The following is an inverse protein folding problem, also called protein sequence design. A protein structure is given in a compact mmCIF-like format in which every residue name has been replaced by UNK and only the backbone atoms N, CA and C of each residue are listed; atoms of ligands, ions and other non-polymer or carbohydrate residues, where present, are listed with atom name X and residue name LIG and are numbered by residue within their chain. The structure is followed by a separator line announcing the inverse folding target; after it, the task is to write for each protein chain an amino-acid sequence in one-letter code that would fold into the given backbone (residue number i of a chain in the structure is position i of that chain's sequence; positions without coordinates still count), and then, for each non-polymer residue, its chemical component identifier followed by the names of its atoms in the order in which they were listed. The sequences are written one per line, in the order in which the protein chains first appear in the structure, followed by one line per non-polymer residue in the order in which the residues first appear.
data_IF_729863789092
#
_entry.id   IF_729863789092
#
_cell.length_a   1.000
_cell.length_b   1.000
_cell.length_c   1.000
_cell.angle_alpha   90.00
_cell.angle_beta   90.00
_cell.angle_gamma   90.00
#
_symmetry.space_group_name_H-M   'P 1'
#
loop_
_entity.id
_entity.type
_entity.pdbx_description
1 polymer ?
#
# COMPACT_ATOMS: atom_id res chain seq x y z
N UNK A 1 11.53 -0.73 -13.26
CA UNK A 1 11.75 -0.09 -11.76
C UNK A 1 11.69 1.35 -12.36
N UNK A 2 10.81 2.38 -11.70
CA UNK A 2 10.98 3.76 -11.96
C UNK A 2 12.17 4.24 -11.14
N UNK A 3 13.02 5.21 -11.58
CA UNK A 3 14.07 5.21 -10.92
C UNK A 3 14.40 6.75 -10.71
N UNK A 4 14.58 7.28 -9.39
CA UNK A 4 15.45 8.15 -8.92
C UNK A 4 14.48 9.18 -8.76
N UNK A 5 13.58 9.12 -8.39
CA UNK A 5 12.68 10.20 -7.85
C UNK A 5 13.00 10.66 -6.79
N UNK A 6 12.88 12.20 -6.05
CA UNK A 6 13.03 12.66 -4.67
C UNK A 6 12.23 12.42 -3.87
N UNK A 7 12.52 12.62 -2.61
CA UNK A 7 11.69 12.62 -1.20
C UNK A 7 10.39 13.30 -1.50
N UNK A 8 9.94 14.11 -2.20
CA UNK A 8 8.99 15.10 -1.61
C UNK A 8 7.21 14.41 -1.63
N UNK A 9 6.48 15.42 -1.30
CA UNK A 9 5.69 15.19 -1.05
C UNK A 9 4.26 15.06 -2.29
N UNK A 10 4.85 15.41 -3.74
CA UNK A 10 4.27 15.39 -5.02
C UNK A 10 4.60 13.76 -5.34
N UNK A 11 5.64 13.32 -5.13
CA UNK A 11 6.12 11.82 -5.71
C UNK A 11 5.45 10.92 -5.40
N UNK A 12 4.75 10.91 -4.28
CA UNK A 12 4.44 9.73 -3.31
C UNK A 12 2.92 9.31 -3.92
N UNK A 13 2.57 10.95 -4.22
CA UNK A 13 1.11 10.14 -4.93
C UNK A 13 1.28 9.99 -6.90
N UNK A 14 2.29 11.20 -7.41
CA UNK A 14 2.76 10.35 -8.59
C UNK A 14 3.15 8.67 -8.85
N UNK A 15 3.73 8.09 -7.63
CA UNK A 15 4.56 6.86 -7.89
C UNK A 15 3.25 5.99 -7.97
N UNK A 16 2.15 6.18 -7.22
CA UNK A 16 1.07 5.37 -6.74
C UNK A 16 0.18 5.32 -8.26
N UNK A 17 -0.13 6.08 -9.43
CA UNK A 17 -0.53 6.72 -9.97
C UNK A 17 0.34 5.94 -11.16
N UNK A 18 1.57 5.72 -11.15
CA UNK A 18 2.32 5.53 -12.07
C UNK A 18 2.36 3.46 -12.06
N UNK A 19 2.84 2.92 -10.79
CA UNK A 19 2.63 1.79 -10.43
C UNK A 19 1.06 1.30 -10.79
N UNK A 20 0.36 1.79 -10.78
CA UNK A 20 -1.35 1.67 -11.41
C UNK A 20 -1.46 1.60 -12.75
N UNK A 21 -1.03 3.00 -13.72
CA UNK A 21 -0.84 2.68 -15.06
C UNK A 21 -0.11 1.58 -15.49
N UNK A 22 1.13 1.35 -14.72
CA UNK A 22 2.26 0.45 -15.34
C UNK A 22 1.70 -1.20 -14.76
N UNK A 23 1.00 -1.68 -14.01
CA UNK A 23 0.38 -2.73 -13.80
C UNK A 23 -0.89 -3.16 -14.66
N UNK A 24 -1.88 -1.86 -14.97
CA UNK A 24 -2.63 -2.16 -16.22
C UNK A 24 -2.49 -2.14 -17.34
N UNK A 25 -1.11 -1.80 -17.55
CA UNK A 25 -0.36 -1.93 -19.14
C UNK A 25 0.13 -3.43 -19.19
N UNK A 26 -0.42 -4.61 -18.63
CA UNK A 26 -0.16 -6.00 -18.39
C UNK A 26 1.43 -6.40 -17.46
N UNK A 27 2.21 -5.61 -17.01
CA UNK A 27 3.29 -5.68 -16.18
C UNK A 27 2.87 -5.73 -14.69
N UNK A 28 3.00 -7.16 -13.95
CA UNK A 28 2.12 -7.50 -12.65
C UNK A 28 3.48 -7.34 -11.59
N UNK A 29 4.35 -7.24 -11.96
CA UNK A 29 5.96 -6.77 -10.86
C UNK A 29 6.37 -5.47 -11.29
N UNK A 30 5.82 -4.63 -10.33
CA UNK A 30 6.27 -3.31 -10.31
C UNK A 30 6.69 -3.10 -8.75
N UNK A 31 7.74 -1.91 -8.40
CA UNK A 31 8.21 -1.47 -7.11
C UNK A 31 8.24 0.08 -7.11
N UNK A 32 8.84 0.43 -6.20
CA UNK A 32 9.21 1.64 -5.83
C UNK A 32 10.11 2.01 -5.27
N UNK A 33 11.05 2.42 -5.11
CA UNK A 33 12.48 3.41 -3.85
C UNK A 33 11.61 3.83 -2.63
N UNK A 34 10.99 2.33 -1.89
CA UNK A 34 10.57 3.19 -0.33
C UNK A 34 10.79 4.22 0.03
N UNK A 35 10.40 5.63 0.12
CA UNK A 35 10.71 6.88 1.14
C UNK A 35 11.89 7.55 0.15
N UNK A 36 12.06 7.32 -1.20
CA UNK A 36 12.40 8.12 -2.06
C UNK A 36 13.91 7.48 -2.09
N UNK A 37 14.24 8.15 -4.38
CA UNK A 37 15.58 7.79 -3.95
C UNK A 37 17.03 8.30 -3.57
N UNK A 38 16.93 9.61 -3.57
CA UNK A 38 17.24 11.26 -2.90
C UNK A 38 16.29 11.57 -1.91
N UNK A 39 17.13 11.47 -0.80
CA UNK A 39 16.58 11.50 0.58
C UNK A 39 17.11 12.99 1.08
N UNK A 40 16.32 14.08 1.95
CA UNK A 40 16.41 14.85 2.73
C UNK A 40 17.92 14.51 3.71
N UNK A 41 19.27 15.23 3.59
CA UNK A 41 20.11 14.90 4.26
C UNK A 41 19.94 15.21 6.02
N UNK A 42 18.85 15.57 6.60
CA UNK A 42 18.13 15.53 7.87
C UNK A 42 17.42 14.43 7.80
N UNK A 43 17.04 13.30 7.20
CA UNK A 43 16.36 11.78 7.40
C UNK A 43 16.69 11.15 8.05
N UNK A 44 17.36 11.78 9.05
CA UNK A 44 17.63 10.32 10.15
C UNK A 44 16.72 11.36 11.71
N UNK A 45 16.40 12.34 11.82
CA UNK A 45 16.06 13.38 12.57
C UNK A 45 14.62 14.29 12.34
N UNK A 46 14.50 14.25 10.71
CA UNK A 46 13.42 14.68 10.61
C UNK A 46 12.27 14.09 10.64
N UNK A 47 11.18 14.94 11.36
CA UNK A 47 9.94 14.12 11.71
C UNK A 47 9.11 14.20 10.67
N UNK A 48 8.82 15.32 9.76
CA UNK A 48 8.55 15.18 8.32
C UNK A 48 8.85 14.21 7.49
N UNK A 49 9.88 14.12 7.39
CA UNK A 49 10.57 12.77 6.16
C UNK A 49 10.36 11.34 7.17
N UNK A 50 10.14 11.05 8.57
CA UNK A 50 9.65 9.84 9.35
C UNK A 50 8.01 9.38 9.07
N UNK A 51 7.35 10.56 9.10
CA UNK A 51 5.95 9.88 8.66
C UNK A 51 5.78 9.85 7.14
N UNK A 52 6.61 10.46 6.04
CA UNK A 52 6.71 10.19 4.86
C UNK A 52 6.69 8.86 4.82
N UNK A 53 8.20 8.21 5.11
CA UNK A 53 8.93 6.85 5.15
C UNK A 53 7.89 6.14 5.54
N UNK A 54 7.57 6.53 6.90
CA UNK A 54 6.42 4.99 7.19
C UNK A 54 4.81 5.15 6.23
N UNK A 55 4.31 6.09 5.37
CA UNK A 55 3.18 6.79 4.56
C UNK A 55 3.78 5.46 3.31
N UNK A 56 4.79 5.61 3.02
CA UNK A 56 6.00 4.99 1.93
C UNK A 56 5.37 3.86 2.06
N UNK A 57 6.01 3.32 2.99
CA UNK A 57 6.63 1.83 3.80
C UNK A 57 4.69 1.10 3.94
N UNK A 58 3.98 1.64 4.53
CA UNK A 58 2.48 1.24 4.31
C UNK A 58 2.72 0.95 3.10
N UNK A 59 1.99 1.72 2.27
CA UNK A 59 1.47 1.26 0.94
C UNK A 59 2.77 0.31 0.17
N UNK A 60 3.97 0.56 0.23
CA UNK A 60 4.76 -0.70 -0.20
C UNK A 60 4.38 -1.70 0.27
N UNK A 61 3.79 -1.55 1.14
CA UNK A 61 3.82 -3.27 1.73
C UNK A 61 2.58 -4.15 1.33
N UNK A 62 1.77 -3.35 0.20
CA UNK A 62 0.97 -3.93 -0.69
C UNK A 62 1.07 -3.30 -1.90
N UNK A 63 2.20 -3.08 -2.56
CA UNK A 63 2.95 -3.39 -3.94
C UNK A 63 3.60 -4.78 -4.49
N UNK A 64 3.50 -5.02 -5.38
CA UNK A 64 3.83 -6.30 -6.09
C UNK A 64 5.14 -6.61 -5.61
N UNK A 65 6.24 -5.75 -5.69
CA UNK A 65 7.49 -6.03 -4.89
C UNK A 65 7.23 -5.12 -3.62
N UNK A 66 8.08 -5.23 -2.25
CA UNK A 66 8.39 -4.24 -1.29
C UNK A 66 9.81 -3.95 -0.64
N UNK A 67 10.08 -3.00 -1.42
CA UNK A 67 11.85 -2.97 -1.39
C UNK A 67 12.01 -1.38 -1.05
N UNK A 68 13.33 -1.30 0.12
CA UNK A 68 13.91 0.33 0.56
C UNK A 68 15.29 0.15 -0.17
N UNK A 69 15.28 1.24 -0.88
CA UNK A 69 16.35 1.69 -1.75
C UNK A 69 16.39 3.53 -1.51
N UNK A 70 17.27 3.73 -2.16
CA UNK A 70 18.12 5.40 -1.83
C UNK A 70 20.06 5.28 -2.34
N UNK A 71 19.91 6.66 -2.81
CA UNK A 71 21.33 7.09 -3.19
C UNK A 71 22.03 7.34 -1.90
N UNK A 72 23.50 6.89 -1.88
CA UNK A 72 24.16 7.12 -0.74
C UNK A 72 23.22 7.51 0.72
N UNK A 73 22.37 6.83 1.21
CA UNK A 73 21.49 6.27 2.04
C UNK A 73 21.78 5.06 2.68
N UNK A 74 22.00 5.38 4.35
CA UNK A 74 21.50 3.71 5.08
C UNK A 74 20.09 3.71 5.38
N UNK A 75 19.34 3.12 4.50
CA UNK A 75 17.93 2.72 4.34
C UNK A 75 17.18 1.83 5.37
N UNK A 76 18.45 1.08 6.19
CA UNK A 76 17.74 0.50 7.36
C UNK A 76 17.14 0.94 8.55
N UNK A 77 15.88 0.11 8.61
CA UNK A 77 15.42 0.67 9.45
C UNK A 77 14.94 1.57 11.02
N UNK A 78 16.12 0.67 11.21
CA UNK A 78 17.15 1.54 12.95
C UNK A 78 17.78 2.23 12.69
N UNK A 79 18.02 2.86 11.70
CA UNK A 79 18.81 4.66 11.51
C UNK A 79 17.40 5.61 11.79
N UNK A 80 16.23 4.95 11.79
CA UNK A 80 15.41 6.18 12.10
C UNK A 80 14.70 6.71 13.08
N UNK A 81 15.62 5.65 14.74
CA UNK A 81 14.84 5.55 15.98
C UNK A 81 13.84 4.84 15.99
N UNK A 82 13.60 4.52 17.47
CA UNK A 82 12.83 3.18 17.77
C UNK A 82 11.32 3.25 17.76
N UNK A 83 10.70 4.50 17.33
CA UNK A 83 9.29 4.81 17.03
C UNK A 83 8.98 4.76 15.28
N UNK A 84 10.14 5.04 15.24
CA UNK A 84 9.43 4.71 12.91
C UNK A 84 10.28 3.40 12.87
N UNK A 85 11.12 2.86 13.35
CA UNK A 85 11.20 1.43 13.25
C UNK A 85 10.15 0.38 13.70
N UNK A 86 9.62 0.88 14.70
CA UNK A 86 8.46 -0.22 15.46
C UNK A 86 7.10 -0.20 14.13
N UNK A 87 7.21 0.94 13.78
CA UNK A 87 6.24 1.21 12.88
C UNK A 87 6.61 0.48 11.58
N UNK A 88 7.48 0.68 11.34
CA UNK A 88 8.51 -0.01 9.73
C UNK A 88 8.11 -1.72 9.41
N UNK A 89 8.76 -1.97 11.09
CA UNK A 89 8.50 -3.37 11.60
C UNK A 89 7.45 -4.25 11.10
N UNK A 90 6.04 -3.12 11.95
CA UNK A 90 4.71 -4.12 11.77
C UNK A 90 4.46 -4.34 10.37
N UNK A 91 4.37 -3.36 9.43
CA UNK A 91 3.96 -3.77 8.38
C UNK A 91 4.85 -4.75 7.81
N UNK A 92 6.25 -5.20 7.84
CA UNK A 92 7.54 -5.63 7.66
C UNK A 92 7.09 -7.28 7.74
N UNK A 93 6.77 -7.47 9.16
CA UNK A 93 6.07 -8.48 9.77
C UNK A 93 4.76 -9.06 8.85
N UNK A 94 3.77 -7.94 8.78
CA UNK A 94 2.22 -8.07 8.15
C UNK A 94 3.15 -8.68 6.84
N UNK A 95 3.79 -8.15 5.58
CA UNK A 95 4.06 -8.75 4.85
C UNK A 95 4.59 -10.27 4.58
N UNK A 96 5.47 -10.38 5.67
CA UNK A 96 6.22 -11.96 5.70
C UNK A 96 4.48 -12.95 6.33
N UNK A 97 3.58 -12.41 7.08
CA UNK A 97 2.50 -13.24 7.72
C UNK A 97 1.54 -13.32 6.28
N UNK A 98 1.28 -12.50 4.81
CA UNK A 98 1.06 -12.70 4.09
C UNK A 98 0.99 -13.47 2.81
N UNK A 99 2.37 -13.52 2.97
CA UNK A 99 3.21 -14.21 2.11
C UNK A 99 2.77 -15.86 1.38
N UNK A 100 1.46 -16.59 1.98
CA UNK A 100 0.76 -17.01 1.71
C UNK A 100 -0.30 -16.84 1.00
N UNK A 101 -1.20 -15.63 0.88
CA UNK A 101 -1.73 -14.70 0.43
C UNK A 101 -1.12 -14.45 -0.67
N UNK A 102 -0.03 -13.55 -0.66
CA UNK A 102 0.88 -13.38 -2.15
C UNK A 102 1.04 -14.06 -3.03
N UNK A 103 2.06 -15.08 -3.03
CA UNK A 103 2.53 -16.48 -3.18
C UNK A 103 0.85 -16.65 -4.01
N UNK A 104 -0.17 -16.95 -3.42
CA UNK A 104 -1.17 -17.47 -4.31
C UNK A 104 -1.80 -16.24 -5.29
N UNK A 105 -1.49 -15.12 -5.08
CA UNK A 105 -2.10 -13.87 -5.89
C UNK A 105 -0.73 -13.95 -7.50
N UNK A 106 0.62 -14.62 -6.72
CA UNK A 106 1.36 -14.15 -7.78
C UNK A 106 1.62 -15.40 -9.05
N UNK A 107 0.70 -17.22 -8.36
CA UNK A 107 0.19 -17.91 -9.22
C UNK A 107 -0.77 -17.28 -9.73
N UNK A 108 -1.72 -16.68 -9.03
CA UNK A 108 -3.04 -15.85 -10.35
C UNK A 108 -2.23 -15.20 -11.48
N UNK A 109 -1.61 -14.77 -11.41
CA UNK A 109 -0.50 -13.59 -12.10
C UNK A 109 -0.21 -14.37 -13.08
N UNK A 110 0.39 -15.38 -12.74
CA UNK A 110 0.89 -16.62 -14.07
C UNK A 110 0.13 -17.27 -15.03
N UNK A 111 -1.10 -18.14 -14.33
CA UNK A 111 -2.11 -18.48 -14.99
C UNK A 111 -3.39 -17.96 -15.31
N UNK A 112 -3.37 -16.57 -14.68
CA UNK A 112 -4.88 -16.05 -15.42
C UNK A 112 -4.41 -14.79 -15.72
N UNK A 113 -3.19 -14.49 -15.95
CA UNK A 113 -3.03 -13.18 -16.33
C UNK A 113 -3.38 -11.77 -15.87
N UNK A 114 -4.00 -12.13 -14.36
CA UNK A 114 -4.13 -11.03 -14.28
C UNK A 114 -2.66 -10.17 -13.21
N UNK A 115 -3.15 -8.80 -12.87
CA UNK A 115 -2.37 -8.06 -12.14
C UNK A 115 -2.14 -8.44 -10.45
N UNK A 116 -0.59 -8.71 -9.59
CA UNK A 116 -1.45 -8.07 -8.29
C UNK A 116 -1.50 -6.73 -7.65
N UNK A 117 -1.25 -5.65 -8.61
CA UNK A 117 -1.51 -4.29 -8.00
C UNK A 117 -3.04 -4.11 -9.26
N UNK A 118 -4.18 -3.90 -8.90
CA UNK A 118 -5.05 -3.77 -9.66
C UNK A 118 -5.99 -2.28 -9.74
N UNK A 119 -5.95 -1.58 -10.59
CA UNK A 119 -7.00 -0.45 -10.34
C UNK A 119 -8.52 -0.48 -10.25
N UNK A 120 -9.41 0.24 -9.58
CA UNK A 120 -10.56 0.01 -9.35
C UNK A 120 -11.37 -0.28 -10.50
N UNK A 121 -10.79 0.55 -11.36
CA UNK A 121 -12.06 0.26 -12.96
C UNK A 121 -11.36 -0.91 -13.96
N UNK A 122 -10.84 -1.83 -13.51
CA UNK A 122 -10.12 -3.02 -13.87
C UNK A 122 -11.13 -4.35 -13.19
N UNK A 123 -11.80 -4.45 -11.86
CA UNK A 123 -12.05 -5.12 -10.97
C UNK A 123 -13.29 -4.77 -11.02
N UNK A 124 -13.69 -3.42 -11.14
CA UNK A 124 -15.18 -3.38 -11.04
C UNK A 124 -15.56 -2.35 -12.50
N UNK A 125 -15.37 -2.81 -13.55
CA UNK A 125 -15.68 -2.05 -15.06
C UNK A 125 -17.37 -1.18 -15.16
N UNK A 126 -18.22 -1.89 -14.45
CA UNK A 126 -19.15 -1.02 -14.51
C UNK A 126 -19.76 -0.32 -13.18
N UNK A 127 -18.59 0.27 -12.54
CA UNK A 127 -19.13 1.33 -11.32
C UNK A 127 -18.66 2.69 -11.77
N UNK A 128 -18.91 3.39 -12.69
CA UNK A 128 -18.44 4.89 -13.04
C UNK A 128 -17.58 5.66 -12.18
N UNK A 129 -18.02 5.43 -10.38
CA UNK A 129 -17.15 5.66 -9.39
C UNK A 129 -15.48 5.35 -9.53
N UNK A 130 -15.86 3.73 -9.30
CA UNK A 130 -14.73 3.32 -9.27
C UNK A 130 -13.69 4.01 -10.67
N UNK A 131 -14.21 3.82 -11.47
CA UNK A 131 -13.33 4.64 -12.92
C UNK A 131 -12.54 5.73 -12.55
N UNK A 132 -13.46 6.76 -11.67
CA UNK A 132 -12.70 8.11 -11.44
C UNK A 132 -11.58 7.92 -10.21
N UNK A 133 -11.62 7.01 -9.53
CA UNK A 133 -10.39 6.70 -8.60
C UNK A 133 -9.07 6.66 -8.92
N UNK A 134 -8.57 7.06 -9.16
CA UNK A 134 -7.12 7.35 -9.17
C UNK A 134 -5.68 6.76 -8.52
N UNK A 135 -6.39 6.68 -7.11
CA UNK A 135 -5.49 6.35 -6.21
C UNK A 135 -5.34 5.15 -5.05
N UNK A 136 -6.71 4.50 -5.44
CA UNK A 136 -7.19 3.21 -4.71
C UNK A 136 -6.92 2.12 -5.30
N UNK A 137 -7.32 1.26 -4.73
CA UNK A 137 -6.77 -0.58 -5.74
C UNK A 137 -7.19 -1.23 -5.17
N UNK A 138 -7.37 -2.57 -5.72
CA UNK A 138 -7.29 -3.96 -5.33
C UNK A 138 -5.85 -4.26 -5.35
N UNK A 139 -5.74 -5.44 -4.33
CA UNK A 139 -4.27 -6.04 -3.73
C UNK A 139 -4.71 -7.01 -4.05
N UNK A 140 -4.56 -8.06 -4.97
CA UNK A 140 -5.07 -9.55 -5.56
C UNK A 140 -6.81 -9.36 -5.32
N UNK A 141 -7.42 -9.78 -4.85
CA UNK A 141 -9.09 -10.39 -5.66
C UNK A 141 -9.59 -9.70 -4.31
N UNK A 142 -9.29 -9.44 -3.02
CA UNK A 142 -9.44 -9.48 -1.66
C UNK A 142 -9.45 -8.11 -0.93
N UNK A 143 -7.84 -7.30 -0.81
CA UNK A 143 -8.07 -6.18 -0.18
C UNK A 143 -7.93 -5.11 -0.82
N UNK A 144 -9.09 -3.75 -0.90
CA UNK A 144 -8.86 -2.86 -1.05
C UNK A 144 -8.07 -2.14 -0.61
N UNK A 145 -6.94 -1.12 -0.78
CA UNK A 145 -5.87 -0.49 -0.23
C UNK A 145 -6.24 0.67 -0.77
N UNK A 146 -6.13 1.65 0.08
CA UNK A 146 -6.44 3.55 -0.09
C UNK A 146 -5.27 4.06 0.41
N UNK A 147 -4.09 4.41 0.01
CA UNK A 147 -2.73 4.74 0.92
C UNK A 147 -3.06 6.20 1.09
N UNK A 148 -2.54 6.59 2.13
CA UNK A 148 -2.36 8.15 2.68
C UNK A 148 -1.10 8.87 2.12
N UNK A 149 -1.53 9.38 0.72
CA UNK A 149 -0.31 9.61 0.05
C UNK A 149 -0.23 11.41 0.27
N UNK A 150 -0.66 12.53 1.59
CA UNK A 150 -0.52 13.37 1.61
C UNK A 150 0.38 13.57 3.12
N UNK A 151 1.19 14.13 3.75
CA UNK A 151 0.98 14.48 5.12
C UNK A 151 -0.08 15.03 5.67
N UNK A 152 -0.39 14.16 6.90
CA UNK A 152 -1.42 14.37 7.99
C UNK A 152 -0.66 15.17 8.78
N UNK A 153 -0.79 17.16 8.75
CA UNK A 153 -0.29 18.01 10.13
C UNK A 153 -1.19 18.08 10.69
N UNK A 154 -0.97 17.57 11.85
CA UNK A 154 -2.13 18.24 12.90
C UNK A 154 -2.61 16.46 13.71
N UNK A 155 -1.93 15.45 13.02
CA UNK A 155 -2.35 13.92 13.66
C UNK A 155 -3.03 13.50 13.52
N UNK A 156 -4.47 13.67 13.44
CA UNK A 156 -5.86 13.14 13.33
C UNK A 156 -6.21 12.91 11.21
N UNK A 157 -5.21 12.39 10.96
CA UNK A 157 -5.07 12.49 9.44
C UNK A 157 -6.64 11.57 8.90
N UNK A 158 -7.34 12.03 8.14
CA UNK A 158 -8.47 11.42 7.19
C UNK A 158 -8.59 11.77 5.97
N UNK A 159 -8.64 10.05 5.64
CA UNK A 159 -8.81 9.87 4.06
C UNK A 159 -10.13 9.27 3.25
N UNK A 160 -10.44 10.35 2.50
CA UNK A 160 -11.56 9.78 1.73
C UNK A 160 -11.14 8.79 0.95
N UNK A 161 -12.40 7.65 1.26
CA UNK A 161 -12.25 6.29 0.74
C UNK A 161 -13.36 5.64 -0.15
N UNK A 162 -13.09 5.53 -1.22
CA UNK A 162 -14.39 4.96 -1.91
C UNK A 162 -14.36 3.57 -1.86
N UNK A 163 -15.71 2.94 -1.36
CA UNK A 163 -16.28 1.57 -1.64
C UNK A 163 -17.07 1.35 -2.65
N UNK A 164 -16.51 0.53 -3.35
CA UNK A 164 -16.76 0.29 -5.07
C UNK A 164 -18.53 -0.58 -4.26
N UNK A 165 -19.04 0.08 -5.19
CA UNK A 165 -20.80 -0.68 -4.87
C UNK A 165 -20.72 -2.27 -6.03
N UNK A 166 -22.08 -2.94 -5.25
CA UNK A 166 -22.46 -4.46 -5.31
C UNK A 166 -21.80 -5.84 -4.65
N UNK A 167 -20.67 -4.82 -3.63
CA UNK A 167 -19.70 -5.26 -2.39
C UNK A 167 -20.10 -4.71 -1.47
N UNK A 168 -20.03 -5.92 -0.57
CA UNK A 168 -19.82 -5.50 1.25
C UNK A 168 -18.66 -5.54 1.59
N UNK A 169 -18.10 -4.52 2.26
CA UNK A 169 -16.74 -4.31 2.87
C UNK A 169 -16.46 -4.25 3.97
N UNK A 170 -14.96 -5.05 4.83
CA UNK A 170 -15.01 -5.31 6.02
C UNK A 170 -13.84 -4.58 6.66
N UNK A 171 -13.99 -3.37 7.46
CA UNK A 171 -12.90 -2.85 7.91
C UNK A 171 -11.61 -3.77 8.18
N UNK A 172 -10.91 -3.96 7.81
CA UNK A 172 -9.62 -5.03 7.83
C UNK A 172 -9.32 -4.83 9.76
N UNK A 173 -9.04 -3.39 10.20
CA UNK A 173 -8.65 -3.74 11.04
C UNK A 173 -9.62 -3.72 12.60
N UNK A 174 -10.55 -3.15 12.40
CA UNK A 174 -11.73 -2.82 12.92
C UNK A 174 -12.61 -4.18 13.11
N UNK A 175 -12.92 -5.12 11.72
CA UNK A 175 -13.94 -5.42 11.81
C UNK A 175 -15.63 -4.97 11.17
N UNK A 176 -15.67 -4.23 11.12
CA UNK A 176 -16.73 -3.14 11.16
C UNK A 176 -17.06 -3.28 9.50
N UNK A 177 -18.16 -4.17 9.94
CA UNK A 177 -18.66 -4.24 7.83
C UNK A 177 -19.50 -2.96 7.41
N UNK A 178 -19.56 -2.65 6.51
CA UNK A 178 -19.89 -1.30 5.76
C UNK A 178 -20.09 -1.53 4.30
N UNK A 179 -21.52 -1.65 3.60
CA UNK A 179 -21.77 -1.22 2.48
C UNK A 179 -20.65 -0.62 1.40
N UNK A 180 -21.45 -1.35 0.30
CA UNK A 180 -20.02 -0.75 -0.81
C UNK A 180 -20.99 0.45 -1.45
N UNK A 181 -20.40 1.02 -2.54
CA UNK A 181 -21.46 2.28 -3.21
C UNK A 181 -21.57 3.87 -2.25
N UNK A 182 -20.04 4.15 -1.31
CA UNK A 182 -20.30 4.94 -0.44
C UNK A 182 -18.66 5.66 -0.36
N UNK A 183 -18.21 6.37 0.30
CA UNK A 183 -17.45 7.47 0.09
C UNK A 183 -17.17 7.53 1.32
N UNK A 184 -16.19 7.08 2.67
CA UNK A 184 -15.82 7.16 3.91
C UNK A 184 -14.75 7.74 4.25
N UNK A 185 -15.39 8.65 5.51
CA UNK A 185 -14.01 9.29 5.49
C UNK A 185 -13.61 8.67 6.65
N UNK A 186 -12.18 8.13 6.28
CA UNK A 186 -11.68 6.77 7.11
C UNK A 186 -10.61 7.48 8.02
N UNK A 187 -10.70 7.01 9.18
CA UNK A 187 -9.09 7.49 10.18
C UNK A 187 -7.73 6.88 10.06
N UNK A 188 -6.89 7.62 9.59
CA UNK A 188 -5.90 6.93 9.37
C UNK A 188 -4.31 7.71 10.00
N UNK A 189 -4.57 7.07 11.44
CA UNK A 189 -2.84 7.42 12.24
C UNK A 189 -2.16 6.66 11.87
N UNK A 190 -0.88 7.18 11.88
CA UNK A 190 0.60 6.67 11.60
C UNK A 190 1.23 5.67 11.30
N UNK A 191 -0.35 4.64 12.41
CA UNK A 191 0.14 3.12 12.53
C UNK A 191 -0.79 2.60 11.54
N UNK A 192 -1.49 2.75 11.11
CA UNK A 192 -2.25 2.15 9.75
C UNK A 192 -2.63 2.88 9.01
N UNK A 193 -2.67 2.69 8.09
CA UNK A 193 -3.49 3.34 6.44
C UNK A 193 -5.24 2.78 6.37
N UNK A 194 -6.23 3.23 5.79
CA UNK A 194 -7.77 2.44 5.34
C UNK A 194 -7.07 1.32 4.37
N UNK A 195 -7.64 0.28 5.03
CA UNK A 195 -7.69 -0.92 4.34
C UNK A 195 -9.12 -2.65 4.61
N UNK A 196 -9.49 -2.44 3.59
CA UNK A 196 -10.59 -3.18 3.51
C UNK A 196 -10.59 -4.87 2.77
N UNK A 197 -11.23 -5.39 2.91
CA UNK A 197 -11.32 -6.74 2.80
C UNK A 197 -13.11 -6.91 2.13
N UNK A 198 -12.76 -7.55 0.91
CA UNK A 198 -14.06 -8.12 0.31
C UNK A 198 -14.68 -9.01 1.12
N UNK A 199 -16.36 -9.13 2.01
CA UNK A 199 -17.13 -9.75 2.28
C UNK A 199 -16.78 -11.27 1.93
N UNK A 200 -16.59 -12.49 2.56
CA UNK A 200 -16.36 -13.60 2.21
C UNK A 200 -15.25 -13.94 1.68
N UNK A 201 -14.25 -13.09 1.54
CA UNK A 201 -12.83 -13.64 1.28
C UNK A 201 -12.00 -14.37 2.64
N UNK A 202 -11.38 -15.36 2.05
CA UNK A 202 -10.71 -16.23 2.71
C UNK A 202 -9.04 -15.98 3.07
N UNK A 203 -8.26 -15.23 3.93
CA UNK A 203 -7.30 -14.63 3.91
C UNK A 203 -6.38 -15.74 4.34
N UNK A 204 -5.30 -16.24 3.69
CA UNK A 204 -4.63 -17.16 4.04
C UNK A 204 -3.44 -16.38 5.05
N UNK A 205 -2.86 -15.87 6.22
CA UNK A 205 -2.17 -15.69 6.95
C UNK A 205 -1.29 -16.37 7.75
N UNK A 206 0.38 -16.69 7.53
CA UNK A 206 1.18 -17.26 8.07
C UNK A 206 1.67 -17.03 9.52
N UNK A 207 2.63 -18.14 10.20
CA UNK A 207 3.13 -17.13 11.19
C UNK A 207 3.72 -16.04 10.90
N UNK A 208 4.98 -15.47 12.01
CA UNK A 208 5.84 -14.28 12.04
C UNK A 208 6.88 -15.24 11.26
N UNK A 209 7.88 -14.95 10.31
CA UNK A 209 8.88 -15.32 9.90
C UNK A 209 9.86 -14.32 9.57
N UNK A 210 11.26 -14.75 9.02
CA UNK A 210 12.40 -13.78 9.07
C UNK A 210 12.99 -14.03 7.58
N UNK A 211 12.24 -14.54 6.53
CA UNK A 211 12.57 -14.94 5.07
C UNK A 211 11.40 -15.65 4.44
N UNK A 212 11.64 -16.06 3.52
CA UNK A 212 10.69 -16.57 2.51
C UNK A 212 11.20 -17.97 2.49
N UNK A 213 10.09 -18.90 2.32
CA UNK A 213 10.44 -20.20 1.92
C UNK A 213 9.61 -21.07 0.68
N UNK A 214 8.54 -20.12 0.18
CA UNK A 214 7.74 -20.55 -0.76
C UNK A 214 8.32 -20.23 -2.18
#
# INVERSE_FOLDING_TARGET
MVGRHRWNLAVLPATNSGGLNFCAAGLPYWTTDTGGFFRPGDQYTSKAYHELLVRWFEWSTFCPILRIHGWESRTEMWNYGKNTMALLRRFDVFRYRMLPYIYSVAWNVTHNGVSIMQPLMMVFPHDPKAAAVSHEYMFGPDFLVAPVLQPMVGGEGHTSVYLPAGVTWINFWTGKTVAGGQTLRAKSPLSQMPLFVRAGSLLPLGPKMQWATQ
#
